data_IF_788574631066
#
_entry.id   IF_788574631066
#
_cell.length_a   1.000
_cell.length_b   1.000
_cell.length_c   1.000
_cell.angle_alpha   90.00
_cell.angle_beta   90.00
_cell.angle_gamma   90.00
#
_symmetry.space_group_name_H-M   'P 1'
#
loop_
_entity.id
_entity.type
_entity.pdbx_description
1 polymer ?
#
# COMPACT_ATOMS: atom_id res chain seq x y z
N UNK A 1 8.37 -10.80 2.85
CA UNK A 1 7.41 -11.64 2.48
C UNK A 1 7.58 -11.66 0.90
N UNK A 2 6.71 -12.29 0.26
CA UNK A 2 6.90 -12.44 -1.32
C UNK A 2 5.41 -11.83 -1.95
N UNK A 3 5.35 -10.97 -2.87
CA UNK A 3 4.43 -10.53 -3.85
C UNK A 3 3.51 -11.54 -4.22
N UNK A 4 2.54 -11.88 -4.37
CA UNK A 4 1.81 -13.16 -5.16
C UNK A 4 0.88 -12.21 -6.27
N UNK A 5 1.32 -12.64 -7.32
CA UNK A 5 0.83 -11.85 -8.70
C UNK A 5 -0.80 -12.50 -8.69
N UNK A 6 -1.51 -12.29 -8.36
CA UNK A 6 -3.25 -12.30 -8.43
C UNK A 6 -3.75 -11.78 -9.41
N UNK A 7 -4.24 -12.21 -10.10
CA UNK A 7 -4.88 -11.94 -12.19
C UNK A 7 -6.25 -10.93 -11.24
N UNK A 8 -7.21 -11.61 -10.90
CA UNK A 8 -8.26 -10.95 -10.34
C UNK A 8 -7.75 -9.13 -9.57
N UNK A 9 -7.41 -9.54 -8.54
CA UNK A 9 -7.06 -8.27 -7.64
C UNK A 9 -6.30 -7.22 -9.08
N UNK A 10 -5.12 -7.65 -9.98
CA UNK A 10 -4.66 -7.42 -10.93
C UNK A 10 -5.57 -6.22 -11.54
N UNK A 11 -6.61 -6.56 -11.93
CA UNK A 11 -8.13 -6.24 -12.93
C UNK A 11 -8.50 -4.98 -12.02
N UNK A 12 -8.72 -5.14 -10.47
CA UNK A 12 -9.15 -4.32 -9.49
C UNK A 12 -8.58 -2.71 -9.47
N UNK A 13 -7.00 -3.52 -9.44
CA UNK A 13 -6.04 -2.35 -9.22
C UNK A 13 -5.91 -1.69 -10.44
N UNK A 14 -6.18 -1.82 -11.62
CA UNK A 14 -6.19 -1.32 -12.88
C UNK A 14 -6.85 -0.34 -12.90
N UNK A 15 -8.32 -0.51 -12.38
CA UNK A 15 -9.45 0.09 -11.61
C UNK A 15 -9.51 1.69 -10.91
N UNK A 16 -9.28 0.98 -9.79
CA UNK A 16 -8.93 1.56 -8.36
C UNK A 16 -7.24 2.60 -8.70
N UNK A 17 -6.75 2.50 -9.79
CA UNK A 17 -5.50 3.14 -9.98
C UNK A 17 -5.46 5.08 -9.55
N UNK A 18 -6.92 5.45 -10.39
CA UNK A 18 -7.36 6.46 -10.34
C UNK A 18 -8.80 7.01 -10.69
N UNK A 19 -10.06 6.74 -9.81
CA UNK A 19 -11.09 6.82 -9.97
C UNK A 19 -11.43 8.48 -9.05
N UNK A 20 -11.96 9.49 -10.56
CA UNK A 20 -12.17 10.06 -9.94
C UNK A 20 -13.76 9.87 -9.97
N UNK A 21 -14.95 10.91 -8.81
CA UNK A 21 -15.67 10.61 -8.28
C UNK A 21 -16.34 12.06 -8.05
N UNK A 22 -16.17 12.77 -9.18
CA UNK A 22 -16.56 14.06 -9.12
C UNK A 22 -15.66 14.97 -7.96
N UNK A 23 -16.06 14.91 -6.76
CA UNK A 23 -15.29 16.05 -5.80
C UNK A 23 -13.69 15.64 -5.45
N UNK A 24 -13.14 14.53 -5.33
CA UNK A 24 -12.68 13.53 -4.81
C UNK A 24 -12.15 12.85 -5.45
N UNK A 25 -10.55 12.58 -5.97
CA UNK A 25 -9.99 11.36 -6.66
C UNK A 25 -9.78 10.38 -5.51
N UNK A 26 -10.16 8.92 -6.17
CA UNK A 26 -10.24 7.67 -5.32
C UNK A 26 -8.76 7.02 -5.76
N UNK A 27 -7.75 6.51 -5.15
CA UNK A 27 -6.34 5.97 -5.59
C UNK A 27 -6.80 4.69 -4.15
N UNK A 28 -6.67 3.45 -5.13
CA UNK A 28 -6.81 2.06 -3.82
C UNK A 28 -5.63 1.53 -4.60
N UNK A 29 -5.28 0.63 -3.78
CA UNK A 29 -3.95 -1.04 -4.44
C UNK A 29 -4.71 -2.01 -3.45
N UNK A 30 -4.58 -3.20 -3.92
CA UNK A 30 -4.99 -4.33 -3.48
C UNK A 30 -3.74 -5.42 -3.86
N UNK A 31 -2.99 -5.56 -2.48
CA UNK A 31 -1.83 -6.74 -3.07
C UNK A 31 -1.77 -8.11 -1.68
N UNK A 32 -1.49 -8.64 -2.18
CA UNK A 32 -1.32 -10.15 -1.59
C UNK A 32 -0.03 -10.62 -1.70
N UNK A 33 0.23 -10.86 -0.36
CA UNK A 33 1.96 -11.23 -0.42
C UNK A 33 1.89 -12.82 0.87
N UNK A 34 2.66 -13.79 0.97
CA UNK A 34 3.12 -15.06 1.73
C UNK A 34 3.79 -14.20 2.32
N UNK A 35 3.42 -14.95 3.80
CA UNK A 35 4.56 -14.70 5.07
C UNK A 35 5.63 -15.75 4.82
N UNK A 36 6.03 -16.09 4.08
CA UNK A 36 7.20 -16.88 4.17
C UNK A 36 8.38 -15.75 4.28
N UNK A 37 9.02 -16.01 5.25
CA UNK A 37 10.12 -14.53 5.62
C UNK A 37 11.20 -15.38 4.90
N UNK A 38 12.22 -14.49 4.09
CA UNK A 38 13.55 -14.83 3.53
C UNK A 38 13.98 -13.81 3.13
N UNK A 39 15.55 -14.10 2.51
CA UNK A 39 16.97 -12.54 3.09
C UNK A 39 16.48 -11.83 3.95
N UNK A 40 16.38 -10.70 3.84
CA UNK A 40 15.97 -9.06 4.67
C UNK A 40 15.29 -9.52 5.08
N UNK A 41 13.81 -10.13 4.86
CA UNK A 41 12.24 -9.95 5.89
C UNK A 41 12.71 -10.86 6.83
N UNK A 42 13.39 -12.00 6.88
CA UNK A 42 13.95 -12.85 8.08
C UNK A 42 15.13 -12.32 8.91
N UNK A 43 15.61 -11.31 8.56
CA UNK A 43 16.93 -10.17 9.88
C UNK A 43 15.62 -9.39 10.09
N UNK A 44 15.10 -8.81 9.42
CA UNK A 44 13.55 -7.47 9.79
C UNK A 44 13.19 -8.33 10.49
N UNK A 45 11.90 -9.21 10.71
CA UNK A 45 11.52 -9.93 11.42
C UNK A 45 12.10 -10.41 12.91
N UNK A 46 13.26 -11.00 12.83
CA UNK A 46 14.31 -10.79 14.41
C UNK A 46 14.43 -9.92 14.73
N UNK A 47 14.72 -8.83 13.97
CA UNK A 47 15.52 -7.29 14.59
C UNK A 47 13.85 -6.92 15.72
N UNK A 48 12.76 -6.99 15.17
CA UNK A 48 11.19 -6.45 15.48
C UNK A 48 10.88 -7.21 16.50
N UNK A 49 11.09 -8.80 16.53
CA UNK A 49 10.96 -9.88 17.45
C UNK A 49 11.50 -9.38 18.62
N UNK A 50 12.69 -8.72 18.52
CA UNK A 50 13.75 -8.27 19.82
C UNK A 50 13.11 -6.97 20.05
N UNK A 51 13.25 -6.25 19.34
CA UNK A 51 12.23 -4.86 19.93
C UNK A 51 11.46 -4.98 20.60
N UNK A 52 10.01 -5.44 20.12
CA UNK A 52 9.25 -5.84 20.96
C UNK A 52 9.08 -6.40 22.35
N UNK A 53 10.26 -7.46 22.55
CA UNK A 53 10.57 -8.33 23.13
C UNK A 53 10.85 -7.20 24.69
N UNK A 54 11.97 -6.55 24.04
CA UNK A 54 12.57 -5.60 24.75
C UNK A 54 12.17 -3.69 25.22
N UNK A 55 10.92 -3.54 24.34
CA UNK A 55 10.46 -2.40 23.95
C UNK A 55 9.19 -1.92 24.63
N UNK A 56 7.95 -3.53 24.66
CA UNK A 56 6.82 -3.34 25.02
C UNK A 56 7.04 -3.21 26.43
N UNK A 57 5.58 -1.99 26.70
CA UNK A 57 5.51 -1.92 28.16
C UNK A 57 4.46 -3.40 28.74
N UNK A 58 4.62 -3.16 30.39
CA UNK A 58 3.71 -4.67 30.31
C UNK A 58 2.21 -4.51 30.33
N UNK A 59 1.81 -3.73 29.98
CA UNK A 59 0.21 -3.59 29.67
C UNK A 59 -0.02 -4.28 28.05
N UNK A 60 1.36 -3.74 27.19
CA UNK A 60 0.97 -4.55 25.83
C UNK A 60 1.37 -5.66 25.88
N UNK A 61 2.42 -6.27 26.32
CA UNK A 61 2.87 -7.77 27.19
C UNK A 61 1.79 -8.63 27.40
N UNK A 62 0.82 -7.93 27.96
CA UNK A 62 -1.09 -8.94 28.47
C UNK A 62 -1.99 -8.67 27.65
N UNK A 63 -1.99 -7.14 27.13
CA UNK A 63 -2.83 -7.09 26.31
C UNK A 63 -2.48 -5.91 25.37
N UNK A 64 -2.56 -6.39 24.19
CA UNK A 64 -2.06 -5.02 22.71
C UNK A 64 -3.35 -5.32 21.81
N UNK A 65 -3.57 -4.20 20.90
CA UNK A 65 -4.42 -4.53 19.37
C UNK A 65 -4.21 -5.76 18.80
N UNK A 66 -3.19 -6.32 18.68
CA UNK A 66 -2.98 -7.38 17.59
C UNK A 66 -2.73 -8.64 18.79
N UNK A 67 -3.45 -8.21 20.04
CA UNK A 67 -3.26 -9.68 20.75
C UNK A 67 -1.89 -9.52 22.10
N UNK A 68 -2.21 -10.25 23.11
CA UNK A 68 -1.03 -9.84 24.23
C UNK A 68 0.57 -10.26 23.25
N UNK A 69 0.62 -9.45 23.68
CA UNK A 69 2.76 -9.65 22.89
C UNK A 69 3.66 -10.46 23.80
N UNK A 70 3.49 -10.71 24.65
CA UNK A 70 4.15 -11.97 25.27
C UNK A 70 3.71 -13.21 24.61
N UNK A 71 2.79 -13.24 23.84
CA UNK A 71 2.50 -14.50 22.74
C UNK A 71 3.19 -14.05 21.51
N UNK A 72 4.22 -15.58 21.09
CA UNK A 72 4.77 -15.15 20.07
C UNK A 72 3.93 -15.50 18.50
N UNK A 73 2.50 -15.57 18.77
CA UNK A 73 1.80 -15.80 17.20
C UNK A 73 0.91 -13.97 17.26
N UNK A 74 1.13 -13.38 18.08
CA UNK A 74 0.63 -11.84 18.47
C UNK A 74 2.06 -11.03 18.13
N UNK A 75 3.08 -11.18 18.19
CA UNK A 75 4.32 -10.83 18.26
C UNK A 75 4.56 -11.09 16.34
N UNK A 76 4.25 -11.75 15.51
CA UNK A 76 4.32 -12.63 14.22
C UNK A 76 3.22 -11.84 13.41
N UNK A 77 2.17 -11.93 13.95
CA UNK A 77 1.18 -10.84 13.54
C UNK A 77 1.42 -9.44 13.15
N UNK A 78 1.97 -9.01 13.94
CA UNK A 78 2.57 -7.52 14.57
C UNK A 78 3.95 -7.07 13.45
N UNK A 79 4.69 -8.28 13.27
CA UNK A 79 5.90 -8.43 12.34
C UNK A 79 5.56 -8.37 11.14
N UNK A 80 4.34 -9.13 10.44
CA UNK A 80 3.58 -9.08 8.98
C UNK A 80 3.35 -8.31 8.79
N UNK A 81 2.44 -7.42 9.64
CA UNK A 81 1.89 -5.99 9.24
C UNK A 81 2.46 -5.15 8.67
N UNK A 82 3.89 -4.87 10.08
CA UNK A 82 4.96 -3.98 10.32
C UNK A 82 5.48 -4.40 8.60
N UNK A 83 6.51 -5.81 7.89
CA UNK A 83 6.62 -6.09 6.96
C UNK A 83 5.65 -5.81 5.62
N UNK A 84 4.45 -6.07 5.89
CA UNK A 84 3.73 -5.61 4.93
C UNK A 84 3.82 -4.34 4.13
N UNK A 85 3.08 -3.12 4.91
CA UNK A 85 3.28 -1.90 4.70
C UNK A 85 5.38 -1.12 4.48
N UNK A 86 6.11 -1.85 4.44
CA UNK A 86 7.58 -2.09 4.33
C UNK A 86 7.49 -2.60 2.94
N UNK A 87 7.09 -3.53 2.28
CA UNK A 87 6.56 -3.99 1.07
C UNK A 87 6.20 -3.18 0.03
N UNK A 88 5.10 -2.58 1.05
CA UNK A 88 3.93 -1.50 -0.22
C UNK A 88 4.25 -0.30 -0.39
N UNK A 89 4.78 0.34 0.76
CA UNK A 89 5.79 1.48 0.86
C UNK A 89 7.21 1.84 0.78
N UNK A 90 7.66 1.25 -0.28
CA UNK A 90 9.39 1.08 0.34
C UNK A 90 10.08 2.25 0.82
N UNK A 91 9.77 3.64 -0.12
CA UNK A 91 10.29 5.03 0.49
C UNK A 91 9.94 5.14 1.78
N UNK A 92 9.12 4.99 2.59
CA UNK A 92 8.60 5.31 3.94
C UNK A 92 9.40 4.30 5.20
N UNK A 93 9.68 5.18 5.97
CA UNK A 93 10.14 4.16 6.78
C UNK A 93 9.55 3.60 8.26
N UNK A 94 9.12 2.75 8.37
CA UNK A 94 7.81 2.31 9.27
C UNK A 94 8.92 1.56 10.67
N UNK A 95 10.12 2.05 10.62
CA UNK A 95 10.36 1.46 12.02
C UNK A 95 10.18 1.58 13.10
N UNK A 96 9.24 2.87 13.82
CA UNK A 96 8.76 3.32 14.59
C UNK A 96 7.45 2.56 14.64
N UNK A 97 7.07 2.21 13.67
CA UNK A 97 5.57 1.35 13.73
C UNK A 97 5.99 0.53 15.56
N UNK A 98 4.50 0.16 16.13
CA UNK A 98 3.92 -0.53 17.07
C UNK A 98 2.58 -1.16 17.27
N UNK A 99 2.20 -1.87 18.18
CA UNK A 99 1.17 -2.65 18.46
C UNK A 99 -0.26 -1.67 18.30
N UNK A 100 0.25 0.02 18.89
CA UNK A 100 -1.18 0.57 18.86
C UNK A 100 -1.18 1.21 18.02
N UNK A 101 -0.53 1.27 16.92
CA UNK A 101 -0.63 1.66 14.99
C UNK A 101 -1.90 1.17 14.45
N UNK A 102 -2.08 -0.50 15.31
CA UNK A 102 -2.92 -0.94 14.50
C UNK A 102 -4.18 -1.43 15.37
N UNK A 103 -5.11 -1.89 14.54
CA UNK A 103 -6.19 -2.29 15.47
C UNK A 103 -6.65 -3.57 14.81
N UNK A 104 -7.54 -4.80 15.64
CA UNK A 104 -8.14 -5.71 15.66
C UNK A 104 -9.38 -5.58 15.33
N UNK A 105 -9.91 -5.77 14.33
CA UNK A 105 -11.46 -6.10 13.52
C UNK A 105 -12.38 -6.89 14.28
N UNK A 106 -13.52 -6.64 14.85
CA UNK A 106 -13.90 -7.76 15.78
C UNK A 106 -14.83 -8.72 14.99
N UNK A 107 -14.97 -8.62 13.56
CA UNK A 107 -15.51 -9.59 12.46
C UNK A 107 -15.12 -8.99 11.11
N UNK A 108 -15.01 -9.95 10.35
CA UNK A 108 -14.57 -9.44 8.73
C UNK A 108 -15.90 -8.62 8.37
N UNK A 109 -16.95 -9.13 8.69
CA UNK A 109 -18.08 -8.26 8.03
C UNK A 109 -17.99 -6.91 8.34
N UNK A 110 -17.75 -6.46 9.73
CA UNK A 110 -17.51 -5.24 9.62
C UNK A 110 -16.61 -4.68 9.61
N UNK A 111 -15.95 -5.05 8.76
CA UNK A 111 -14.73 -4.32 8.13
C UNK A 111 -15.05 -4.81 6.29
N UNK A 112 -15.91 -5.05 6.31
CA UNK A 112 -16.09 -5.68 4.47
C UNK A 112 -17.68 -4.13 4.76
N UNK A 113 -18.45 -3.79 5.79
CA UNK A 113 -19.35 -2.86 6.09
C UNK A 113 -18.36 -1.19 5.67
N UNK A 114 -17.44 -1.41 6.46
CA UNK A 114 -16.63 -0.10 6.81
C UNK A 114 -16.66 0.33 5.19
N UNK A 115 -15.46 -1.00 4.68
CA UNK A 115 -15.14 -0.27 3.36
C UNK A 115 -16.17 0.06 2.41
N UNK A 116 -17.00 -0.86 2.40
CA UNK A 116 -18.24 -0.62 1.50
C UNK A 116 -18.44 0.85 0.95
N UNK A 117 -18.69 1.37 2.63
CA UNK A 117 -19.49 2.74 2.91
C UNK A 117 -18.37 3.79 2.07
N UNK A 118 -16.85 3.57 2.00
CA UNK A 118 -16.13 4.13 1.53
C UNK A 118 -16.24 4.05 0.15
N UNK A 119 -16.63 3.06 -0.92
CA UNK A 119 -16.32 2.53 -1.88
C UNK A 119 -17.47 2.45 -2.76
N UNK A 120 -18.70 3.32 -2.41
CA UNK A 120 -19.95 3.54 -2.67
C UNK A 120 -20.02 4.73 -3.99
N UNK A 121 -19.14 5.60 -4.05
CA UNK A 121 -19.10 6.28 -4.97
C UNK A 121 -18.33 5.67 -6.24
N UNK A 122 -17.26 4.64 -5.95
CA UNK A 122 -16.57 4.31 -6.61
C UNK A 122 -17.22 3.20 -7.33
N UNK A 123 -18.49 2.45 -6.70
CA UNK A 123 -19.49 1.51 -7.36
C UNK A 123 -20.11 1.99 -8.64
N UNK A 124 -20.65 3.23 -8.41
CA UNK A 124 -21.28 3.80 -9.54
C UNK A 124 -20.53 4.62 -11.03
N UNK A 125 -18.98 4.87 -10.73
CA UNK A 125 -18.19 4.71 -11.62
C UNK A 125 -17.89 3.71 -12.12
N UNK A 126 -17.56 2.64 -11.56
CA UNK A 126 -17.78 1.17 -12.20
C UNK A 126 -18.68 0.62 -13.06
N UNK A 127 -19.80 1.08 -12.64
CA UNK A 127 -21.22 0.71 -13.26
C UNK A 127 -21.24 1.65 -14.61
N UNK A 128 -20.66 2.75 -14.53
CA UNK A 128 -20.97 3.30 -15.95
C UNK A 128 -19.11 3.27 -17.02
N UNK A 129 -18.51 2.54 -16.44
CA UNK A 129 -17.13 2.25 -17.08
C UNK A 129 -17.81 1.26 -18.25
N UNK A 130 -17.37 1.45 -19.28
CA UNK A 130 -17.25 0.35 -20.54
C UNK A 130 -16.70 -0.64 -20.25
N UNK A 131 -17.10 -2.12 -20.11
CA UNK A 131 -16.50 -3.29 -20.01
C UNK A 131 -16.16 -3.59 -19.27
N UNK A 132 -16.15 -3.32 -17.63
CA UNK A 132 -16.39 -3.15 -16.40
C UNK A 132 -18.00 -3.36 -15.57
N UNK A 133 -18.95 -2.74 -15.70
CA UNK A 133 -20.32 -2.53 -15.44
C UNK A 133 -20.88 -3.79 -15.44
N UNK A 134 -20.30 -5.09 -15.81
CA UNK A 134 -21.74 -6.08 -16.16
C UNK A 134 -21.57 -6.64 -14.64
N UNK A 135 -21.20 -7.00 -13.45
CA UNK A 135 -21.36 -7.37 -11.94
C UNK A 135 -21.12 -6.17 -11.37
N UNK A 136 -21.95 -5.64 -10.16
CA UNK A 136 -21.70 -4.86 -9.09
C UNK A 136 -20.22 -4.80 -9.02
N UNK A 137 -19.39 -4.12 -8.82
CA UNK A 137 -18.13 -3.05 -8.38
C UNK A 137 -18.02 -4.80 -6.84
N UNK A 138 -18.61 -3.82 -5.49
CA UNK A 138 -18.39 -4.99 -4.59
C UNK A 138 -18.39 -6.07 -4.65
N UNK A 139 -19.33 -6.82 -5.30
CA UNK A 139 -19.37 -8.49 -5.81
C UNK A 139 -18.05 -8.64 -6.31
N UNK A 140 -17.73 -7.83 -7.66
CA UNK A 140 -16.37 -8.35 -8.07
C UNK A 140 -15.16 -8.06 -7.16
N UNK A 141 -15.32 -7.01 -5.93
CA UNK A 141 -13.85 -6.87 -4.88
C UNK A 141 -13.98 -7.93 -3.99
N UNK A 142 -14.89 -8.42 -3.52
CA UNK A 142 -15.42 -9.19 -2.34
C UNK A 142 -14.87 -10.42 -2.73
N UNK A 143 -15.41 -11.26 -4.00
CA UNK A 143 -15.54 -12.65 -4.71
C UNK A 143 -14.05 -12.95 -4.75
N UNK A 144 -13.42 -11.42 -5.62
CA UNK A 144 -11.45 -11.58 -5.88
C UNK A 144 -10.72 -11.44 -4.51
N UNK A 145 -11.26 -10.57 -3.63
CA UNK A 145 -10.95 -10.86 -2.15
C UNK A 145 -10.97 -12.66 -1.57
N UNK A 146 -12.39 -12.99 -1.45
CA UNK A 146 -12.53 -13.83 -0.74
C UNK A 146 -11.64 -15.51 -1.46
N UNK A 147 -11.41 -15.30 -2.94
CA UNK A 147 -10.57 -16.41 -3.98
C UNK A 147 -9.31 -15.68 -3.98
N UNK A 148 -8.48 -14.87 -3.42
CA UNK A 148 -7.35 -14.68 -3.08
C UNK A 148 -7.16 -15.36 -1.63
N UNK A 149 -7.38 -14.99 -0.82
CA UNK A 149 -7.11 -15.36 0.57
C UNK A 149 -8.41 -16.32 1.59
N UNK A 150 -9.41 -16.44 1.08
CA UNK A 150 -10.17 -17.32 1.58
C UNK A 150 -10.70 -16.59 3.39
N UNK A 151 -11.63 -15.82 2.55
CA UNK A 151 -11.94 -14.40 3.81
C UNK A 151 -12.71 -14.41 4.72
N UNK A 152 -13.14 -15.46 5.22
CA UNK A 152 -14.22 -16.34 6.18
C UNK A 152 -12.93 -16.74 7.49
N UNK A 153 -11.81 -17.28 6.87
CA UNK A 153 -10.75 -17.70 7.31
C UNK A 153 -9.94 -16.46 8.28
N UNK A 154 -9.68 -15.40 7.74
CA UNK A 154 -8.73 -14.22 8.25
C UNK A 154 -8.99 -14.41 9.26
N UNK A 155 -8.27 -13.38 9.83
CA UNK A 155 -8.43 -12.28 11.26
C UNK A 155 -8.18 -11.37 10.75
N UNK A 156 -8.70 -10.06 10.64
CA UNK A 156 -8.65 -8.50 9.78
C UNK A 156 -8.06 -7.72 11.16
N UNK A 157 -7.43 -6.74 10.22
CA UNK A 157 -6.26 -5.52 11.12
C UNK A 157 -6.55 -4.29 10.44
N UNK A 158 -6.53 -3.42 10.81
CA UNK A 158 -6.66 -1.68 10.56
C UNK A 158 -5.27 -1.18 10.74
N UNK A 159 -4.83 -0.05 10.07
CA UNK A 159 -3.93 0.58 10.59
C UNK A 159 -4.39 2.13 10.53
N UNK A 160 -3.87 2.38 12.38
CA UNK A 160 -4.41 3.77 12.23
C UNK A 160 -3.59 5.05 12.19
N UNK A 161 -3.36 5.63 11.16
CA UNK A 161 -2.65 6.60 10.90
C UNK A 161 -2.74 7.59 11.79
N UNK A 162 -1.71 7.81 12.39
CA UNK A 162 -1.63 9.03 13.61
C UNK A 162 -0.78 10.03 12.91
N UNK A 163 -1.28 11.50 12.94
CA UNK A 163 -0.55 12.59 12.30
C UNK A 163 0.61 12.69 12.79
N UNK A 164 1.10 12.10 13.68
CA UNK A 164 2.66 12.58 14.21
C UNK A 164 3.63 11.45 13.70
N UNK A 165 2.99 10.32 13.26
CA UNK A 165 4.08 9.40 12.77
C UNK A 165 3.86 8.44 11.44
N UNK A 166 2.71 8.77 11.11
CA UNK A 166 2.23 8.63 9.61
C UNK A 166 2.74 8.90 8.58
N UNK A 167 3.04 7.74 7.75
CA UNK A 167 4.21 8.68 6.23
C UNK A 167 3.02 8.61 5.26
N UNK A 168 1.52 8.32 5.92
CA UNK A 168 1.01 9.06 4.13
C UNK A 168 0.37 10.61 4.94
N UNK A 169 1.03 10.85 5.94
CA UNK A 169 0.41 12.27 6.62
C UNK A 169 0.27 13.46 5.35
N UNK A 170 -0.15 13.20 4.17
CA UNK A 170 -0.79 14.05 3.17
C UNK A 170 -1.57 14.94 3.39
N UNK A 171 -1.31 16.01 3.97
CA UNK A 171 -2.26 16.80 4.15
C UNK A 171 -3.52 17.38 3.71
N UNK A 172 -3.18 16.73 2.45
CA UNK A 172 -4.73 16.63 1.10
C UNK A 172 -5.53 15.63 1.00
N UNK A 173 -5.45 14.53 1.67
CA UNK A 173 -6.32 13.50 1.84
C UNK A 173 -7.48 13.53 2.83
N UNK A 174 -8.57 13.20 2.44
CA UNK A 174 -9.52 13.73 3.00
C UNK A 174 -9.73 12.25 3.94
N UNK A 175 -9.90 10.97 3.49
CA UNK A 175 -9.87 9.95 3.92
C UNK A 175 -8.93 8.91 3.24
N UNK A 176 -8.37 8.34 4.52
CA UNK A 176 -7.60 6.45 4.21
C UNK A 176 -8.00 5.62 4.83
N UNK A 177 -7.92 3.96 4.57
CA UNK A 177 -7.97 3.01 4.71
C UNK A 177 -6.81 2.23 4.54
N UNK A 178 -6.72 1.50 5.41
CA UNK A 178 -5.32 0.25 5.18
C UNK A 178 -5.83 -0.83 6.19
N UNK A 179 -6.55 -1.38 5.51
CA UNK A 179 -7.20 -2.97 5.44
C UNK A 179 -5.62 -4.49 5.80
N UNK A 180 -5.58 -4.92 6.50
CA UNK A 180 -4.95 -6.02 5.75
C UNK A 180 -5.72 -7.55 6.28
N UNK A 181 -5.99 -8.31 5.53
CA UNK A 181 -6.60 -9.86 6.03
C UNK A 181 -5.98 -10.55 6.01
N UNK A 182 -5.06 -11.30 7.34
CA UNK A 182 -4.26 -12.17 7.75
C UNK A 182 -4.79 -13.76 7.75
N UNK A 183 -4.77 -14.46 7.11
CA UNK A 183 -5.16 -15.93 6.54
C UNK A 183 -4.17 -16.45 6.83
N UNK A 184 -3.99 -17.27 8.64
CA UNK A 184 -2.64 -17.83 9.61
C UNK A 184 -2.28 -19.28 8.69
N UNK A 185 -3.80 -20.04 8.32
CA UNK A 185 -3.46 -21.41 7.78
C UNK A 185 -2.42 -21.37 6.52
N UNK A 186 -3.20 -20.87 5.43
CA UNK A 186 -2.09 -20.22 4.12
C UNK A 186 -1.16 -19.47 4.12
N UNK A 187 -0.42 -18.78 5.51
CA UNK A 187 0.65 -17.84 5.85
C UNK A 187 0.55 -17.10 4.63
N UNK A 188 -0.67 -15.89 4.12
CA UNK A 188 -1.00 -15.31 3.51
C UNK A 188 -1.29 -14.34 4.21
N UNK A 189 -1.22 -12.81 3.69
CA UNK A 189 -2.04 -11.36 4.21
C UNK A 189 -2.37 -10.57 2.84
N UNK A 190 -3.20 -10.58 2.71
CA UNK A 190 -3.94 -9.33 1.74
C UNK A 190 -4.08 -7.95 2.03
N UNK A 191 -2.94 -6.72 1.84
CA UNK A 191 -3.33 -5.77 1.85
C UNK A 191 -4.35 -4.71 1.44
N UNK A 192 -5.24 -4.58 1.61
CA UNK A 192 -6.25 -3.35 1.03
C UNK A 192 -6.24 -1.93 1.78
N UNK A 193 -5.46 -1.01 0.68
CA UNK A 193 -5.38 0.30 0.84
C UNK A 193 -6.12 1.11 0.10
N UNK A 194 -7.25 2.14 0.48
CA UNK A 194 -7.96 3.33 -0.17
C UNK A 194 -6.93 4.73 0.35
N UNK A 195 -7.30 6.16 -0.29
CA UNK A 195 -7.12 7.35 0.26
C UNK A 195 -8.14 7.34 -1.09
N UNK A 196 -8.55 8.92 -0.88
CA UNK A 196 -9.45 9.65 -0.76
C UNK A 196 -8.71 11.05 -1.43
N UNK A 197 -8.59 12.12 -2.00
CA UNK A 197 -7.64 13.45 -2.09
C UNK A 197 -8.67 14.28 -2.92
N UNK A 198 -9.05 15.66 -2.59
CA UNK A 198 -9.39 16.58 -2.74
C UNK A 198 -8.71 16.61 -4.37
N UNK A 199 -10.37 16.90 -5.40
CA UNK A 199 -9.63 17.40 -6.99
C UNK A 199 -8.59 18.20 -7.06
N UNK A 200 -8.58 19.46 -6.47
CA UNK A 200 -7.70 20.34 -6.36
C UNK A 200 -6.10 19.69 -6.17
N UNK A 201 -6.09 19.23 -5.05
CA UNK A 201 -4.53 18.21 -4.63
C UNK A 201 -4.29 17.87 -5.24
N UNK A 202 -5.37 16.79 -6.45
CA UNK A 202 -5.14 15.89 -6.99
C UNK A 202 -4.42 16.86 -8.58
N UNK A 203 -5.05 18.05 -9.02
CA UNK A 203 -4.57 18.36 -10.45
C UNK A 203 -3.46 19.01 -9.86
N UNK A 204 -3.22 19.82 -8.43
CA UNK A 204 -1.75 20.12 -8.32
C UNK A 204 -0.52 19.08 -8.47
N UNK A 205 -0.87 17.90 -8.00
CA UNK A 205 0.03 16.88 -8.38
C UNK A 205 0.56 16.52 -9.54
N UNK A 206 -0.02 16.28 -10.50
CA UNK A 206 -0.59 16.05 -11.82
C UNK A 206 0.59 17.49 -12.52
N UNK A 207 0.14 18.46 -12.27
CA UNK A 207 0.85 19.67 -12.69
C UNK A 207 2.60 20.13 -12.57
N UNK A 208 2.57 19.38 -11.22
CA UNK A 208 3.94 19.33 -10.60
C UNK A 208 4.94 18.66 -11.33
N UNK A 209 4.36 16.93 -11.55
CA UNK A 209 5.14 16.11 -12.21
C UNK A 209 5.63 16.42 -13.70
N UNK A 210 4.26 17.08 -14.29
CA UNK A 210 4.43 17.55 -15.30
C UNK A 210 5.61 18.60 -15.61
N UNK A 211 5.82 19.43 -14.47
CA UNK A 211 6.74 20.80 -15.05
C UNK A 211 8.23 20.47 -14.71
N UNK A 212 8.36 19.05 -13.58
CA UNK A 212 9.40 18.16 -13.51
C UNK A 212 9.98 17.16 -14.51
N UNK A 213 8.80 16.37 -15.70
CA UNK A 213 9.07 16.20 -16.66
C UNK A 213 9.70 16.96 -17.79
N UNK A 214 8.88 18.22 -17.66
CA UNK A 214 9.30 18.87 -19.09
C UNK A 214 10.64 19.70 -18.61
N UNK A 215 11.33 20.07 -17.44
CA UNK A 215 12.93 20.10 -16.66
C UNK A 215 13.80 19.57 -16.86
N UNK A 216 13.60 18.25 -16.84
CA UNK A 216 14.32 16.72 -16.97
C UNK A 216 14.39 16.86 -18.84
N UNK A 217 13.78 16.81 -19.95
CA UNK A 217 13.51 17.61 -20.89
C UNK A 217 14.75 18.42 -21.70
N UNK A 218 14.30 19.35 -20.87
CA UNK A 218 14.54 20.97 -21.27
C UNK A 218 16.76 20.35 -21.06
N UNK A 219 17.16 19.40 -19.84
CA UNK A 219 18.22 19.26 -19.70
C UNK A 219 19.05 18.27 -20.87
N UNK A 220 18.69 17.41 -21.34
CA UNK A 220 18.95 16.82 -22.61
C UNK A 220 19.40 16.93 -23.70
N UNK A 221 19.20 18.49 -24.30
CA UNK A 221 19.37 18.91 -25.39
C UNK A 221 20.20 20.14 -25.26
N UNK A 222 21.62 20.08 -24.34
CA UNK A 222 22.37 21.23 -24.51
C UNK A 222 23.98 20.00 -24.26
N UNK A 223 24.04 19.36 -24.79
CA UNK A 223 25.61 18.54 -24.25
C UNK A 223 25.66 17.46 -25.94
N UNK A 224 25.86 18.51 -26.56
CA UNK A 224 26.50 18.10 -28.35
C UNK A 224 27.16 19.51 -28.79
N UNK A 225 28.04 20.04 -28.22
CA UNK A 225 29.29 20.72 -29.19
C UNK A 225 30.51 20.58 -28.50
N UNK A 226 31.31 19.54 -28.54
CA UNK A 226 32.71 19.37 -28.56
C UNK A 226 32.80 18.13 -29.44
N UNK A 227 33.35 18.75 -30.44
CA UNK A 227 34.68 17.81 -31.62
C UNK A 227 34.73 18.17 -32.81
N UNK A 228 35.23 19.52 -33.04
CA UNK A 228 35.74 20.19 -34.31
C UNK A 228 37.14 20.53 -34.17
N UNK A 229 38.33 19.96 -33.44
CA UNK A 229 39.78 20.66 -34.05
C UNK A 229 40.29 18.94 -34.20
N UNK A 230 40.51 18.74 -35.71
CA UNK A 230 41.77 18.11 -36.06
C UNK A 230 41.43 17.68 -37.52
N UNK A 231 42.53 18.53 -37.86
CA UNK A 231 43.00 17.66 -39.14
C UNK A 231 43.74 19.44 -40.15
N UNK A 232 45.11 19.02 -40.25
CA UNK A 232 45.57 19.39 -41.27
C UNK A 232 47.15 18.89 -41.40
N UNK A 233 47.07 17.82 -41.75
CA UNK A 233 48.37 17.49 -43.21
C UNK A 233 49.68 17.26 -42.99
N UNK A 234 49.82 16.50 -43.19
CA UNK A 234 51.13 15.70 -43.56
C UNK A 234 51.58 15.66 -45.01
N UNK A 235 52.04 16.58 -46.19
CA UNK A 235 52.90 16.07 -47.12
C UNK A 235 53.96 16.61 -46.97
N UNK A 236 55.14 15.61 -47.76
CA UNK A 236 56.59 15.90 -48.26
C UNK A 236 57.26 17.02 -48.41
N UNK A 237 58.41 17.80 -48.53
CA UNK A 237 59.55 17.47 -49.09
C UNK A 237 61.11 18.21 -48.92
#
# INVERSE_FOLDING_TARGET
MKYLDIPPLQRLNAFLKSVDVGEYVLMGDLEAYSCKLAGLDKKLSKSLDAEVQTGSSPLELSASPVGPLAESSSRKTLIYLILTMNHIYPDHDFSLLRAHHFQKEETVSKAEEAIDSHLLEVSKVWAKTPGLGESPFLECLWSSVDEAIFLKECDVYSYNSDLETDPFGDEASIWSFHYFFYNKKMKRILYFGCRAVSKQAADEATDTSSKYDRYNQDQDDTDDDSDRYGMATEMDV
#
